data_IF_265750333287
#
_entry.id   IF_265750333287
#
_cell.length_a   1.000
_cell.length_b   1.000
_cell.length_c   1.000
_cell.angle_alpha   90.00
_cell.angle_beta   90.00
_cell.angle_gamma   90.00
#
_symmetry.space_group_name_H-M   'P 1'
#
loop_
_entity.id
_entity.type
_entity.pdbx_description
1 polymer ?
#
# COMPACT_ATOMS: atom_id res chain seq x y z
N UNK A 1 10.24 1.38 8.67
CA UNK A 1 8.72 1.68 8.06
C UNK A 1 9.38 0.52 6.50
N UNK A 2 8.38 -0.29 6.07
CA UNK A 2 8.19 -0.94 5.41
C UNK A 2 7.40 -1.05 4.34
N UNK A 3 6.97 -0.57 2.50
CA UNK A 3 6.30 -0.39 1.84
C UNK A 3 6.00 -1.97 0.96
N UNK A 4 4.52 -1.96 0.93
CA UNK A 4 4.04 -3.49 -0.14
C UNK A 4 3.35 -2.69 -0.89
N UNK A 5 4.00 -2.99 -2.48
CA UNK A 5 3.68 -2.71 -3.81
C UNK A 5 3.22 -3.61 -4.54
N UNK A 6 1.92 -3.78 -4.89
CA UNK A 6 1.46 -4.95 -4.89
C UNK A 6 0.78 -4.31 -6.49
N UNK A 7 1.10 -4.58 -7.40
CA UNK A 7 0.32 -4.71 -8.74
C UNK A 7 -0.09 -6.05 -9.19
N UNK A 8 -1.73 -5.87 -9.71
CA UNK A 8 -2.30 -6.50 -10.04
C UNK A 8 -3.28 -6.47 -11.34
N UNK A 9 -3.16 -7.52 -12.23
CA UNK A 9 -4.36 -8.08 -13.03
C UNK A 9 -5.12 -8.63 -12.61
N UNK A 10 -6.49 -8.19 -12.19
CA UNK A 10 -7.34 -9.70 -12.37
C UNK A 10 -7.75 -10.03 -13.83
N UNK A 11 -8.19 -11.26 -13.94
CA UNK A 11 -8.43 -11.63 -14.34
C UNK A 11 -9.68 -11.40 -15.43
N UNK A 12 -10.34 -11.35 -16.96
CA UNK A 12 -11.04 -11.26 -17.56
C UNK A 12 -12.35 -11.07 -16.49
N UNK A 13 -13.83 -10.26 -15.80
CA UNK A 13 -14.54 -10.54 -15.51
C UNK A 13 -14.29 -10.95 -13.64
N UNK A 14 -12.96 -10.64 -13.26
CA UNK A 14 -13.03 -10.80 -11.84
C UNK A 14 -12.36 -9.63 -10.81
N UNK A 15 -12.39 -8.95 -11.64
CA UNK A 15 -12.01 -7.48 -11.04
C UNK A 15 -12.59 -7.29 -9.33
N UNK A 16 -13.79 -7.39 -9.53
CA UNK A 16 -15.38 -7.90 -8.36
C UNK A 16 -14.82 -8.61 -7.25
N UNK A 17 -14.54 -9.74 -7.64
CA UNK A 17 -14.01 -10.89 -6.73
C UNK A 17 -13.24 -10.44 -6.13
N UNK A 18 -11.78 -10.23 -7.11
CA UNK A 18 -10.79 -9.26 -6.06
C UNK A 18 -11.13 -8.35 -4.86
N UNK A 19 -11.66 -7.28 -5.13
CA UNK A 19 -12.45 -6.03 -4.50
C UNK A 19 -13.25 -7.00 -3.34
N UNK A 20 -14.06 -7.90 -3.44
CA UNK A 20 -14.65 -8.23 -2.48
C UNK A 20 -13.55 -9.07 -1.40
N UNK A 21 -12.56 -9.56 -1.88
CA UNK A 21 -11.52 -10.80 -1.29
C UNK A 21 -10.81 -9.61 -0.18
N UNK A 22 -10.40 -8.81 -1.19
CA UNK A 22 -9.87 -7.65 -0.13
C UNK A 22 -10.38 -7.01 1.06
N UNK A 23 -11.93 -6.86 0.63
CA UNK A 23 -12.89 -6.07 1.55
C UNK A 23 -13.42 -7.53 3.14
N UNK A 24 -13.16 -8.57 2.09
CA UNK A 24 -13.14 -9.84 3.75
C UNK A 24 -12.02 -9.72 4.33
N UNK A 25 -10.66 -9.35 3.62
CA UNK A 25 -9.50 -9.67 4.50
C UNK A 25 -9.14 -8.41 5.44
N UNK A 26 -9.81 -6.89 5.16
CA UNK A 26 -9.63 -6.05 5.95
C UNK A 26 -9.64 -5.97 7.12
N UNK A 27 -10.96 -6.37 7.50
CA UNK A 27 -11.14 -6.57 9.14
C UNK A 27 -10.09 -7.22 9.93
N UNK A 28 -9.22 -8.34 9.10
CA UNK A 28 -8.32 -9.14 10.25
C UNK A 28 -6.86 -8.28 10.17
N UNK A 29 -6.71 -7.78 9.00
CA UNK A 29 -5.93 -6.58 8.23
C UNK A 29 -5.79 -5.41 9.57
N UNK A 30 -6.52 -4.78 10.06
CA UNK A 30 -6.54 -3.67 10.81
C UNK A 30 -6.54 -4.09 11.93
N UNK A 31 -6.47 -5.30 12.61
CA UNK A 31 -6.08 -6.15 13.76
C UNK A 31 -4.49 -6.26 13.91
N UNK A 32 -4.28 -6.42 12.59
CA UNK A 32 -2.67 -6.86 12.60
C UNK A 32 -1.64 -5.90 13.72
N UNK A 33 -0.70 -6.58 14.57
CA UNK A 33 0.80 -5.64 14.63
C UNK A 33 1.22 -4.84 14.46
N UNK A 34 1.44 -3.72 14.21
CA UNK A 34 2.21 -3.22 12.85
C UNK A 34 2.07 -2.67 11.83
N UNK A 35 0.49 -3.31 11.49
CA UNK A 35 0.03 -2.55 10.21
C UNK A 35 -0.26 -1.38 10.39
N UNK A 36 0.10 -0.26 9.19
CA UNK A 36 0.11 1.36 9.54
C UNK A 36 -1.03 1.73 8.21
N UNK A 37 -1.47 1.18 7.28
CA UNK A 37 -2.19 1.51 6.36
C UNK A 37 -2.41 0.52 4.97
N UNK A 38 -3.48 0.59 4.64
CA UNK A 38 -3.45 -0.21 2.65
C UNK A 38 -4.19 0.62 2.10
N UNK A 39 -4.00 1.06 0.93
CA UNK A 39 -5.09 1.69 -0.03
C UNK A 39 -4.86 1.24 -1.36
N UNK A 40 -6.26 1.08 -2.07
CA UNK A 40 -6.34 0.82 -3.89
C UNK A 40 -5.88 2.11 -4.77
N UNK A 41 -5.80 2.01 -5.85
CA UNK A 41 -5.69 2.65 -6.37
C UNK A 41 -5.88 1.92 -8.15
N UNK A 42 -5.94 2.21 -9.12
CA UNK A 42 -6.31 2.12 -10.11
C UNK A 42 -5.06 2.82 -11.48
N UNK A 43 -4.57 2.09 -12.22
CA UNK A 43 -3.87 3.10 -13.04
C UNK A 43 -4.61 3.41 -14.25
N UNK A 44 -3.88 5.05 -13.95
CA UNK A 44 -4.37 6.24 -15.29
C UNK A 44 -4.25 5.42 -16.86
N UNK A 45 -3.09 4.68 -16.74
CA UNK A 45 -2.95 4.14 -18.26
C UNK A 45 -3.55 3.26 -18.19
N UNK A 46 -3.44 2.16 -17.35
CA UNK A 46 -3.81 0.73 -17.90
C UNK A 46 -5.07 0.87 -17.01
N UNK A 47 -6.40 0.89 -17.51
CA UNK A 47 -7.14 0.46 -16.65
C UNK A 47 -7.46 -0.78 -15.61
N UNK A 48 -6.81 -1.76 -16.29
CA UNK A 48 -7.54 -3.02 -15.60
C UNK A 48 -6.44 -3.62 -14.73
N UNK A 49 -5.29 -2.28 -13.99
CA UNK A 49 -4.23 -2.19 -13.60
C UNK A 49 -4.71 -1.72 -12.06
N UNK A 50 -4.10 -3.01 -10.76
CA UNK A 50 -4.68 -1.49 -9.49
C UNK A 50 -3.43 -1.98 -9.04
N UNK A 51 -3.41 -1.10 -8.34
CA UNK A 51 -1.99 -0.93 -6.74
C UNK A 51 -3.12 -1.38 -5.48
N UNK A 52 -1.89 -2.16 -5.30
CA UNK A 52 -2.57 -2.02 -3.50
C UNK A 52 -1.02 -1.61 -2.89
N UNK A 53 -1.19 -0.65 -1.83
CA UNK A 53 0.24 0.26 -1.25
C UNK A 53 -0.30 -0.30 0.08
N UNK A 54 0.95 -0.84 0.72
CA UNK A 54 0.21 -0.92 2.27
C UNK A 54 1.66 -0.93 2.77
N UNK A 55 1.54 -0.31 4.35
CA UNK A 55 2.97 0.34 5.35
C UNK A 55 2.32 -0.35 6.28
N UNK A 56 3.95 -1.11 6.90
CA UNK A 56 3.82 -1.85 8.08
C UNK A 56 5.01 -1.27 9.05
N UNK A 57 5.24 -1.34 9.82
CA UNK A 57 6.07 -1.33 11.14
C UNK A 57 7.33 -2.02 10.56
N UNK A 58 7.74 -2.65 10.29
CA UNK A 58 8.69 -3.47 10.10
C UNK A 58 8.30 -5.23 9.79
N UNK A 59 9.58 -5.66 8.85
CA UNK A 59 9.19 -7.41 8.37
C UNK A 59 8.08 -7.97 9.13
N UNK A 60 8.97 -8.01 10.35
CA UNK A 60 8.23 -9.30 11.25
C UNK A 60 6.72 -8.89 11.14
N UNK A 61 5.89 -7.64 10.99
CA UNK A 61 4.94 -7.76 10.88
C UNK A 61 4.27 -8.08 9.86
N UNK A 62 5.27 -7.82 8.62
CA UNK A 62 4.45 -7.97 7.47
C UNK A 62 4.60 -9.77 7.25
N UNK A 63 5.48 -10.07 7.56
CA UNK A 63 5.02 -11.90 8.05
C UNK A 63 4.40 -12.48 8.34
N UNK A 64 3.93 -11.75 9.86
CA UNK A 64 3.00 -12.53 10.32
C UNK A 64 1.64 -11.97 9.34
N UNK A 65 1.10 -11.22 8.67
CA UNK A 65 0.02 -11.12 7.68
C UNK A 65 0.10 -12.28 6.58
N UNK A 66 1.56 -12.28 6.13
CA UNK A 66 1.95 -13.16 5.25
C UNK A 66 0.67 -14.86 5.18
N UNK A 67 1.60 -15.04 6.44
CA UNK A 67 1.09 -16.37 7.31
C UNK A 67 -0.18 -16.64 7.47
N UNK A 68 -0.86 -15.30 7.68
CA UNK A 68 -2.38 -15.41 8.00
C UNK A 68 -3.02 -14.93 6.42
N UNK A 69 -2.72 -14.14 5.69
CA UNK A 69 -2.91 -14.18 4.60
C UNK A 69 -2.79 -15.82 3.59
N UNK A 70 -1.65 -16.49 3.25
CA UNK A 70 -1.67 -17.30 3.33
C UNK A 70 -2.97 -18.89 3.74
N UNK A 71 -3.22 -18.16 4.84
CA UNK A 71 -4.12 -19.56 5.25
C UNK A 71 -5.98 -19.37 4.74
N UNK A 72 -5.95 -17.78 4.82
CA UNK A 72 -7.41 -17.68 3.96
C UNK A 72 -7.23 -18.22 2.56
N UNK A 73 -6.47 -17.49 2.07
CA UNK A 73 -5.49 -18.02 0.31
C UNK A 73 -5.93 -19.45 0.19
N UNK A 74 -5.86 -20.25 1.19
CA UNK A 74 -6.09 -21.65 1.44
C UNK A 74 -7.61 -22.17 0.99
N UNK A 75 -8.15 -21.18 2.17
CA UNK A 75 -9.78 -21.44 2.02
C UNK A 75 -10.26 -20.82 0.86
N UNK A 76 -9.80 -20.13 0.12
CA UNK A 76 -10.29 -19.40 -1.05
C UNK A 76 -9.98 -20.18 -2.59
N UNK A 77 -9.62 -21.20 -2.02
CA UNK A 77 -8.92 -21.95 -3.25
C UNK A 77 -10.05 -21.92 -4.24
N UNK A 78 -11.01 -22.14 -3.84
CA UNK A 78 -12.20 -21.63 -5.01
C UNK A 78 -12.20 -21.12 -5.99
N UNK A 79 -11.89 -20.16 -5.85
CA UNK A 79 -11.61 -18.48 -6.65
C UNK A 79 -10.38 -18.72 -7.50
N UNK A 80 -9.47 -20.09 -7.98
CA UNK A 80 -8.50 -19.74 -9.04
C UNK A 80 -9.15 -18.99 -9.99
N UNK A 81 -8.22 -18.44 -10.42
CA UNK A 81 -7.60 -17.33 -11.93
C UNK A 81 -8.56 -15.99 -11.77
N UNK A 82 -8.29 -15.97 -10.62
CA UNK A 82 -8.66 -14.40 -9.74
C UNK A 82 -7.65 -12.79 -10.78
N UNK A 83 -6.71 -13.60 -10.63
CA UNK A 83 -5.40 -12.57 -11.48
C UNK A 83 -4.59 -13.37 -12.37
N UNK A 84 -5.25 -12.36 -13.72
CA UNK A 84 -4.05 -12.98 -15.02
C UNK A 84 -2.77 -12.50 -14.91
N UNK A 85 -2.13 -11.78 -13.97
CA UNK A 85 -0.75 -11.45 -13.68
C UNK A 85 -0.79 -10.79 -12.27
N UNK A 86 0.37 -10.35 -12.13
CA UNK A 86 0.93 -9.79 -10.54
C UNK A 86 2.04 -9.57 -10.61
N UNK A 87 2.43 -8.37 -9.67
CA UNK A 87 4.36 -8.04 -9.11
C UNK A 87 4.15 -7.82 -7.67
N UNK A 88 4.80 -8.56 -6.51
CA UNK A 88 5.26 -8.12 -5.70
C UNK A 88 5.98 -7.33 -5.54
N UNK A 89 6.39 -6.12 -4.86
CA UNK A 89 7.46 -5.33 -4.16
C UNK A 89 7.74 -5.44 -3.17
N UNK A 90 8.56 -5.63 -1.74
CA UNK A 90 8.75 -5.23 -0.42
C UNK A 90 9.94 -4.36 -0.60
N UNK A 91 9.93 -3.14 -0.42
CA UNK A 91 10.78 -2.15 -0.14
C UNK A 91 10.68 -1.85 1.49
N UNK A 92 12.27 -1.22 1.44
CA UNK A 92 12.29 -0.10 3.11
C UNK A 92 12.09 1.45 2.46
N UNK A 93 11.37 2.02 3.42
CA UNK A 93 11.06 3.69 3.27
C UNK A 93 12.23 4.32 3.57
N UNK A 94 13.27 4.53 3.10
CA UNK A 94 14.06 5.59 3.64
C UNK A 94 13.77 6.64 4.28
N UNK A 95 13.46 7.71 3.74
CA UNK A 95 12.66 8.71 4.40
C UNK A 95 11.11 8.80 3.99
N UNK A 96 10.09 9.46 4.53
CA UNK A 96 8.99 9.31 4.79
C UNK A 96 8.83 11.28 5.13
N UNK A 97 8.31 11.99 3.97
CA UNK A 97 8.32 13.36 4.71
C UNK A 97 6.99 13.73 3.60
N UNK A 98 6.85 15.10 4.05
CA UNK A 98 5.47 16.01 3.47
C UNK A 98 5.72 17.43 3.42
N UNK A 99 4.94 17.93 2.95
CA UNK A 99 4.72 19.30 2.35
C UNK A 99 5.38 19.89 3.76
N UNK A 100 4.73 19.58 5.14
CA UNK A 100 4.55 20.26 6.16
C UNK A 100 5.70 19.80 7.44
N UNK A 101 5.37 18.05 7.31
CA UNK A 101 6.52 17.32 8.32
C UNK A 101 7.70 17.25 7.29
N UNK A 102 8.82 18.05 7.49
CA UNK A 102 9.75 18.13 7.17
C UNK A 102 11.12 16.68 7.76
N UNK A 103 10.49 16.41 9.02
CA UNK A 103 11.42 15.50 10.07
C UNK A 103 12.37 15.12 8.71
N UNK A 104 12.42 14.13 8.28
CA UNK A 104 13.19 13.37 7.55
C UNK A 104 13.13 13.69 5.91
N UNK A 105 13.15 14.46 5.94
CA UNK A 105 13.86 15.44 4.45
C UNK A 105 14.98 15.45 4.40
N UNK A 106 15.56 15.56 3.05
CA UNK A 106 17.10 15.85 3.12
C UNK A 106 17.80 17.02 3.48
N UNK A 107 18.66 17.13 4.20
CA UNK A 107 19.30 18.55 4.19
C UNK A 107 19.00 19.64 3.46
N UNK A 108 19.60 19.03 2.12
CA UNK A 108 19.51 20.22 0.49
C UNK A 108 18.08 20.43 0.26
N UNK A 109 16.98 19.46 0.65
CA UNK A 109 15.76 19.76 1.10
C UNK A 109 14.79 20.70 1.18
N UNK A 110 15.59 20.28 3.04
CA UNK A 110 14.78 21.41 4.04
C UNK A 110 15.65 22.84 3.69
N UNK A 111 16.72 22.82 3.21
CA UNK A 111 17.81 24.07 2.96
C UNK A 111 16.60 24.94 1.67
N UNK A 112 16.41 24.35 0.64
CA UNK A 112 15.24 24.50 -0.19
C UNK A 112 14.07 25.27 -0.01
N UNK A 113 13.32 23.95 0.91
CA UNK A 113 11.81 24.65 1.10
C UNK A 113 11.48 23.72 2.76
N UNK A 114 11.97 25.18 3.78
CA UNK A 114 12.21 25.30 4.95
C UNK A 114 10.26 25.40 5.65
N UNK A 115 9.99 24.53 6.76
CA UNK A 115 8.31 24.97 7.03
C UNK A 115 8.36 26.01 7.81
N UNK A 116 7.83 26.98 6.97
CA UNK A 116 7.38 28.38 7.57
C UNK A 116 6.13 28.96 6.55
N UNK A 117 6.06 30.46 7.15
CA UNK A 117 4.75 30.63 6.88
C UNK A 117 4.40 31.19 5.62
N UNK A 118 5.51 31.14 4.37
CA UNK A 118 5.61 31.14 3.08
C UNK A 118 4.77 29.52 2.72
N UNK A 119 5.38 28.53 3.06
CA UNK A 119 5.06 27.45 2.86
C UNK A 119 3.21 27.17 3.35
N UNK A 120 3.08 27.45 4.48
CA UNK A 120 1.98 27.73 4.87
C UNK A 120 0.77 28.36 4.04
N UNK A 121 1.41 29.40 3.49
CA UNK A 121 0.09 30.15 2.80
C UNK A 121 0.45 29.62 1.41
N UNK A 122 1.27 29.20 0.76
CA UNK A 122 1.24 28.11 -0.56
C UNK A 122 0.32 26.96 -0.42
N UNK A 123 -0.01 26.16 0.98
CA UNK A 123 -0.83 25.05 1.37
C UNK A 123 -2.44 25.71 1.83
N UNK A 124 -2.56 26.91 1.44
CA UNK A 124 -4.05 28.02 1.55
C UNK A 124 -4.52 27.62 0.31
N UNK A 125 -3.74 28.09 -0.59
CA UNK A 125 -4.00 28.10 -2.28
C UNK A 125 -4.56 26.93 -3.05
#
# INVERSE_FOLDING_TARGET
MIAVIFEAWPAPGKGEDYMEMAAQLRPHLEKMDGFISVERFRSLIDSDKLLSLSFWRDEAALEAWRNVEMHRSVQAQGRRGVFRDYRLRVAAVLRDYGMFNRDEAPSDSRAAHPVGSDDLLGARL
#
